data_IF_048317053286
#
_entry.id   IF_048317053286
#
_cell.length_a   1.000
_cell.length_b   1.000
_cell.length_c   1.000
_cell.angle_alpha   90.00
_cell.angle_beta   90.00
_cell.angle_gamma   90.00
#
_symmetry.space_group_name_H-M   'P 1'
#
loop_
_entity.id
_entity.type
_entity.pdbx_description
1 polymer ?
#
# COMPACT_ATOMS: atom_id res chain seq x y z
N UNK A 1 18.02 0.41 -0.74
CA UNK A 1 16.76 1.61 -1.77
C UNK A 1 15.64 1.27 -1.52
N UNK A 2 14.43 1.61 -1.41
CA UNK A 2 13.51 1.66 -1.48
C UNK A 2 12.64 2.85 -1.81
N UNK A 3 11.14 2.40 -2.06
CA UNK A 3 10.35 3.94 -2.66
C UNK A 3 8.95 3.52 -2.03
N UNK A 4 8.50 4.87 -1.70
CA UNK A 4 7.12 4.38 -1.18
C UNK A 4 6.19 4.32 -2.62
N UNK A 5 4.93 4.17 -2.20
CA UNK A 5 3.60 4.06 -2.60
C UNK A 5 3.44 5.30 -3.62
N UNK A 6 3.65 6.51 -2.70
CA UNK A 6 3.58 7.89 -3.11
C UNK A 6 4.73 8.00 -4.19
N UNK A 7 5.62 7.84 -4.22
CA UNK A 7 7.14 8.17 -4.76
C UNK A 7 6.41 7.50 -6.34
N UNK A 8 5.63 6.19 -5.78
CA UNK A 8 5.65 5.30 -7.18
C UNK A 8 4.86 6.06 -8.42
N UNK A 9 3.64 6.35 -7.98
CA UNK A 9 2.75 7.01 -8.28
C UNK A 9 2.56 7.98 -8.78
N UNK A 10 3.39 9.36 -7.77
CA UNK A 10 4.12 10.79 -8.27
C UNK A 10 4.82 10.73 -10.02
N UNK A 11 5.72 9.34 -9.80
CA UNK A 11 6.58 9.43 -11.08
C UNK A 11 6.17 8.55 -12.26
N UNK A 12 4.78 7.64 -11.94
CA UNK A 12 3.94 7.19 -13.19
C UNK A 12 3.00 8.00 -13.39
N UNK A 13 2.37 9.47 -12.34
CA UNK A 13 1.54 10.34 -13.09
C UNK A 13 0.08 9.69 -13.27
N UNK A 14 -0.59 8.31 -12.74
CA UNK A 14 -1.90 8.05 -12.90
C UNK A 14 -1.79 6.21 -11.96
N UNK A 15 -3.24 5.97 -11.53
CA UNK A 15 -3.47 5.08 -10.75
C UNK A 15 -2.41 3.84 -10.42
N UNK A 16 -2.71 3.44 -9.98
CA UNK A 16 -2.60 1.80 -10.02
C UNK A 16 -3.57 0.89 -10.22
N UNK A 17 -3.00 0.17 -11.41
CA UNK A 17 -3.86 -1.18 -11.86
C UNK A 17 -4.47 -2.14 -10.92
N UNK A 18 -5.42 -2.94 -11.11
CA UNK A 18 -6.02 -3.87 -10.32
C UNK A 18 -4.87 -5.03 -9.99
N UNK A 19 -4.32 -5.72 -11.10
CA UNK A 19 -2.77 -6.84 -10.54
C UNK A 19 -2.00 -5.78 -9.75
N UNK A 20 -1.93 -4.56 -10.01
CA UNK A 20 -0.57 -3.89 -9.06
C UNK A 20 -1.54 -4.05 -7.72
N UNK A 21 -2.66 -3.40 -7.44
CA UNK A 21 -3.14 -3.29 -6.33
C UNK A 21 -3.51 -5.08 -5.45
N UNK A 22 -3.83 -5.81 -6.17
CA UNK A 22 -3.86 -7.47 -5.82
C UNK A 22 -2.46 -7.55 -5.20
N UNK A 23 -1.29 -7.45 -6.52
CA UNK A 23 0.05 -7.56 -5.80
C UNK A 23 0.38 -6.72 -4.35
N UNK A 24 0.36 -5.64 -4.41
CA UNK A 24 0.87 -4.83 -3.08
C UNK A 24 0.21 -5.04 -1.77
N UNK A 25 -1.66 -5.56 -2.10
CA UNK A 25 -2.50 -5.82 -0.96
C UNK A 25 -2.00 -7.46 -0.39
N UNK A 26 -1.54 -8.15 -1.14
CA UNK A 26 -1.03 -9.38 -1.28
C UNK A 26 0.46 -9.80 -0.48
N UNK A 27 1.55 -8.36 -1.02
CA UNK A 27 2.56 -8.41 -0.43
C UNK A 27 2.74 -7.62 0.98
N UNK A 28 1.94 -6.61 1.39
CA UNK A 28 1.31 -5.93 2.55
C UNK A 28 0.76 -7.35 3.30
N UNK A 29 0.16 -7.81 3.23
CA UNK A 29 -0.64 -8.74 4.19
C UNK A 29 0.40 -9.79 4.72
N UNK A 30 1.56 -10.69 3.35
CA UNK A 30 2.39 -11.15 4.16
C UNK A 30 3.35 -10.44 5.37
N UNK A 31 3.47 -9.46 4.94
CA UNK A 31 4.52 -8.90 5.50
C UNK A 31 3.80 -8.18 7.30
N UNK A 32 2.29 -7.76 6.73
CA UNK A 32 1.75 -7.97 8.39
C UNK A 32 1.71 -8.85 8.90
N UNK A 33 1.22 -10.29 8.30
CA UNK A 33 1.03 -11.23 8.92
C UNK A 33 2.51 -11.90 9.87
N UNK A 34 3.55 -11.61 8.95
CA UNK A 34 4.79 -11.79 9.74
C UNK A 34 5.57 -10.42 11.13
N UNK A 35 4.86 -9.57 10.66
CA UNK A 35 5.04 -8.43 11.94
C UNK A 35 4.26 -8.97 12.81
N UNK A 36 3.22 -9.55 13.16
CA UNK A 36 2.27 -9.80 14.31
C UNK A 36 3.10 -10.93 14.48
N UNK A 37 3.24 -12.09 13.92
CA UNK A 37 4.23 -13.17 14.33
C UNK A 37 5.76 -13.32 15.42
N UNK A 38 6.11 -11.67 14.94
CA UNK A 38 7.40 -12.04 15.46
C UNK A 38 7.16 -10.41 16.79
N UNK A 39 6.04 -9.85 16.80
CA UNK A 39 5.70 -8.75 17.92
C UNK A 39 5.39 -9.94 19.12
N UNK A 40 6.07 -9.84 20.19
CA UNK A 40 5.44 -10.50 21.92
C UNK A 40 4.59 -8.99 22.46
N UNK A 41 3.16 -9.35 22.66
CA UNK A 41 2.25 -7.98 23.25
C UNK A 41 3.50 -7.20 24.35
N UNK A 42 4.47 -7.73 24.50
CA UNK A 42 5.40 -6.81 25.29
C UNK A 42 5.91 -5.37 24.89
N UNK A 43 5.56 -5.31 23.57
CA UNK A 43 5.86 -3.51 23.14
C UNK A 43 4.66 -3.20 21.75
N UNK A 44 3.70 -2.64 22.18
CA UNK A 44 2.65 -2.65 21.61
C UNK A 44 2.47 -0.98 20.74
N UNK A 45 3.92 -0.45 21.33
CA UNK A 45 4.07 0.80 20.40
C UNK A 45 4.73 0.18 19.32
N UNK A 46 5.46 -0.36 19.01
CA UNK A 46 6.56 -1.20 17.70
C UNK A 46 5.20 -1.30 16.90
N UNK A 47 3.89 -1.11 17.11
CA UNK A 47 2.20 -1.81 16.29
C UNK A 47 1.55 -0.08 15.55
N UNK A 48 2.37 1.29 16.39
CA UNK A 48 1.27 2.07 16.53
C UNK A 48 1.27 2.93 14.95
N UNK A 49 1.96 2.58 14.38
CA UNK A 49 2.22 3.12 12.59
C UNK A 49 0.35 3.38 11.93
N UNK A 50 0.40 3.96 10.99
CA UNK A 50 -0.55 3.92 10.28
C UNK A 50 0.07 3.80 8.73
N UNK A 51 -0.38 2.65 8.17
CA UNK A 51 -0.29 2.80 6.56
C UNK A 51 -1.00 3.60 5.58
N UNK A 52 -0.33 3.96 5.19
CA UNK A 52 -0.37 5.25 4.28
C UNK A 52 0.41 5.35 3.03
N UNK A 53 0.17 6.14 1.81
CA UNK A 53 0.90 5.78 0.55
C UNK A 53 2.41 6.31 0.73
N UNK A 54 2.71 6.99 1.69
CA UNK A 54 4.04 7.30 1.92
C UNK A 54 4.70 6.68 2.94
N UNK A 55 3.98 5.79 4.23
CA UNK A 55 4.37 4.87 5.12
C UNK A 55 4.81 3.21 3.96
N UNK A 56 3.95 3.35 3.25
CA UNK A 56 4.61 1.39 2.69
C UNK A 56 5.50 1.32 1.56
N UNK A 57 6.33 0.98 2.05
CA UNK A 57 7.52 1.29 1.13
C UNK A 57 7.74 -0.16 0.14
N UNK A 58 7.89 0.04 -0.76
CA UNK A 58 8.47 -1.19 -2.24
C UNK A 58 9.84 -1.48 -2.43
N UNK A 59 10.05 -2.42 -2.02
CA UNK A 59 11.74 -3.00 -1.58
C UNK A 59 11.88 -3.33 -3.42
N UNK A 60 13.41 -3.20 -4.03
CA UNK A 60 13.79 -3.87 -5.14
C UNK A 60 13.74 -5.45 -5.11
N UNK A 61 13.61 -6.14 -4.01
CA UNK A 61 13.24 -7.38 -3.77
C UNK A 61 11.80 -8.20 -4.46
N UNK A 62 10.86 -6.92 -4.20
CA UNK A 62 9.21 -7.01 -5.00
C UNK A 62 8.71 -7.70 -3.41
N UNK A 63 9.51 -7.07 -2.17
CA UNK A 63 8.40 -7.72 -1.20
C UNK A 63 8.36 -6.15 -0.66
N UNK A 64 7.35 -5.73 0.39
CA UNK A 64 6.63 -4.53 1.39
C UNK A 64 7.18 -4.22 2.31
N UNK A 65 7.64 -3.02 3.16
CA UNK A 65 7.53 -2.51 4.45
C UNK A 65 7.04 -1.73 4.86
N UNK A 66 7.04 -1.25 5.73
CA UNK A 66 6.21 -0.36 6.50
C UNK A 66 7.40 0.75 7.37
N UNK A 67 6.93 2.19 7.53
CA UNK A 67 7.41 2.75 8.39
C UNK A 67 6.80 4.09 9.14
N UNK A 68 6.96 4.64 10.16
CA UNK A 68 6.95 5.68 10.74
C UNK A 68 7.91 7.26 10.47
N UNK A 69 8.87 6.76 9.73
CA UNK A 69 9.89 7.96 9.51
C UNK A 69 9.22 9.05 8.61
N UNK A 70 9.84 10.15 8.77
CA UNK A 70 9.45 11.20 7.26
C UNK A 70 8.09 11.25 7.07
N UNK A 71 6.98 10.77 7.93
CA UNK A 71 5.32 11.26 7.52
C UNK A 71 5.12 11.98 8.43
N UNK A 72 5.29 12.83 9.76
CA UNK A 72 5.26 13.95 10.30
C UNK A 72 4.33 15.34 9.80
N UNK A 73 4.71 15.45 8.15
CA UNK A 73 4.37 16.42 7.48
C UNK A 73 2.86 16.16 6.78
N UNK A 74 2.68 14.90 6.35
CA UNK A 74 1.30 14.27 5.78
C UNK A 74 0.17 14.17 6.82
N UNK A 75 -0.71 14.51 6.08
CA UNK A 75 -2.11 14.33 6.50
C UNK A 75 -2.77 12.52 6.43
N UNK A 76 -2.83 12.50 7.19
CA UNK A 76 -2.68 10.46 7.64
C UNK A 76 -4.21 10.43 7.68
N UNK A 77 -5.25 11.44 8.25
CA UNK A 77 -6.57 11.31 8.97
C UNK A 77 -7.47 10.13 7.62
N UNK A 78 -7.46 10.68 6.49
CA UNK A 78 -8.21 9.61 5.58
C UNK A 78 -7.76 8.12 5.68
N UNK A 79 -6.45 7.63 5.86
CA UNK A 79 -6.07 6.75 6.79
C UNK A 79 -6.27 5.79 7.52
N UNK A 80 -6.54 6.59 8.61
CA UNK A 80 -6.77 6.61 9.79
C UNK A 80 -8.29 5.86 10.30
N UNK A 81 -7.91 4.72 11.32
CA UNK A 81 -9.25 4.36 11.34
C UNK A 81 -9.89 4.71 12.52
N UNK A 82 -11.53 4.87 11.92
CA UNK A 82 -12.56 5.68 12.75
C UNK A 82 -12.16 5.36 14.29
N UNK A 83 -11.95 4.41 14.95
CA UNK A 83 -11.65 3.87 16.36
C UNK A 83 -10.44 5.08 17.07
N UNK A 84 -9.36 5.14 15.92
CA UNK A 84 -8.03 5.75 16.72
C UNK A 84 -8.07 7.33 16.56
N UNK A 85 -9.03 7.89 15.62
CA UNK A 85 -9.51 8.89 15.07
C UNK A 85 -10.23 9.71 16.61
N UNK A 86 -10.98 8.63 17.11
CA UNK A 86 -12.41 8.63 18.60
C UNK A 86 -11.19 8.07 19.86
N UNK A 87 -10.16 8.44 19.59
CA UNK A 87 -9.24 7.82 20.95
C UNK A 87 -9.54 6.84 21.71
N UNK A 88 -10.28 6.08 20.95
CA UNK A 88 -11.07 4.33 21.78
C UNK A 88 -9.38 3.47 22.10
N UNK A 89 -9.95 3.04 23.29
CA UNK A 89 -8.58 2.01 23.49
C UNK A 89 -8.82 0.88 22.97
N UNK A 90 -7.49 0.44 22.67
CA UNK A 90 -7.57 -0.89 21.54
C UNK A 90 -6.85 -2.07 22.73
N UNK A 91 -7.60 -2.95 22.55
CA UNK A 91 -7.29 -3.88 23.60
C UNK A 91 -6.08 -5.39 23.71
N UNK A 92 -6.28 -5.38 22.34
CA UNK A 92 -5.83 -6.93 21.83
C UNK A 92 -5.13 -6.46 20.81
N UNK A 93 -4.34 -7.56 20.17
CA UNK A 93 -3.59 -7.33 19.05
C UNK A 93 -4.24 -7.67 17.70
N UNK A 94 -5.88 -8.24 17.94
CA UNK A 94 -7.03 -8.09 17.00
C UNK A 94 -7.47 -6.87 15.90
N UNK A 95 -7.13 -6.12 17.84
CA UNK A 95 -7.54 -4.47 17.63
C UNK A 95 -6.73 -3.88 16.43
N UNK A 96 -5.65 -4.12 16.89
CA UNK A 96 -4.67 -3.40 16.09
C UNK A 96 -4.33 -4.08 14.78
N UNK A 97 -4.33 -5.31 14.69
CA UNK A 97 -4.27 -5.90 13.30
C UNK A 97 -5.76 -5.40 12.18
N UNK A 98 -6.46 -5.07 12.90
CA UNK A 98 -7.77 -4.39 12.52
C UNK A 98 -7.78 -2.87 11.90
N UNK A 99 -6.93 -1.91 12.89
CA UNK A 99 -6.20 -0.76 11.98
C UNK A 99 -5.41 -0.63 11.12
N UNK A 100 -4.47 -1.88 10.88
CA UNK A 100 -3.58 -1.89 10.23
C UNK A 100 -4.75 -2.43 8.75
N UNK A 101 -5.68 -3.43 9.00
CA UNK A 101 -6.20 -3.92 7.70
C UNK A 101 -6.79 -2.42 7.08
N UNK A 102 -7.71 -1.34 7.84
CA UNK A 102 -8.36 -0.50 7.49
C UNK A 102 -7.22 0.28 7.13
N UNK A 103 -6.30 1.13 7.65
CA UNK A 103 -5.16 1.73 6.82
C UNK A 103 -4.48 1.54 5.47
N UNK A 104 -4.47 0.21 5.29
CA UNK A 104 -4.09 -0.49 3.94
C UNK A 104 -5.16 -0.52 3.50
N UNK A 105 -6.21 -1.07 3.98
CA UNK A 105 -7.35 -0.81 2.50
C UNK A 105 -7.69 0.61 1.78
N UNK A 106 -7.59 1.77 2.89
CA UNK A 106 -7.45 3.14 2.41
C UNK A 106 -6.08 3.51 2.10
N UNK A 107 -5.31 2.96 1.95
CA UNK A 107 -3.96 3.10 1.04
C UNK A 107 -4.04 2.85 -0.48
N UNK A 108 -4.89 1.46 -0.59
CA UNK A 108 -4.96 0.59 -1.58
C UNK A 108 -6.01 1.68 -2.73
N UNK A 109 -7.34 2.29 -1.75
CA UNK A 109 -8.44 2.78 -2.65
C UNK A 109 -7.63 4.15 -2.80
N UNK A 110 -6.72 4.53 -2.31
CA UNK A 110 -6.10 6.44 -2.88
C UNK A 110 -5.36 6.05 -3.97
N UNK A 111 -4.48 4.89 -3.62
CA UNK A 111 -3.91 3.94 -4.79
C UNK A 111 -4.47 4.10 -5.99
N UNK A 112 -5.58 3.14 -6.36
CA UNK A 112 -6.35 3.39 -7.24
C UNK A 112 -7.47 4.61 -8.07
N UNK A 113 -7.48 5.33 -7.10
CA UNK A 113 -8.17 6.68 -7.16
C UNK A 113 -6.98 8.18 -7.79
N UNK A 114 -5.67 7.60 -7.56
CA UNK A 114 -4.52 8.81 -7.69
C UNK A 114 -4.72 9.20 -8.97
N UNK A 115 -4.93 10.43 -8.94
CA UNK A 115 -5.57 11.23 -10.07
C UNK A 115 -6.40 10.77 -11.20
N UNK A 116 -7.83 9.83 -10.61
CA UNK A 116 -8.46 9.67 -11.20
C UNK A 116 -9.71 10.93 -11.49
N UNK A 117 -10.23 11.80 -12.98
CA UNK A 117 -11.12 12.30 -12.49
C UNK A 117 -12.36 12.20 -11.90
N UNK A 118 -12.39 13.36 -10.82
CA UNK A 118 -13.50 12.87 -9.78
C UNK A 118 -15.22 12.81 -10.67
N UNK A 119 -15.29 13.06 -12.10
CA UNK A 119 -16.85 12.61 -12.76
C UNK A 119 -16.68 10.65 -12.75
N UNK A 120 -15.18 10.34 -12.41
CA UNK A 120 -15.16 8.92 -13.07
C UNK A 120 -15.29 8.08 -12.01
N UNK A 121 -15.95 7.15 -11.72
CA UNK A 121 -15.66 6.09 -10.42
C UNK A 121 -13.95 5.31 -10.74
N UNK A 122 -13.88 4.87 -9.28
CA UNK A 122 -12.53 3.90 -9.09
C UNK A 122 -13.03 2.46 -10.14
N UNK A 123 -12.01 1.93 -11.07
CA UNK A 123 -12.50 0.64 -11.87
C UNK A 123 -11.74 0.05 -11.07
N UNK A 124 -12.57 -1.52 -10.11
CA UNK A 124 -11.70 -2.56 -9.49
C UNK A 124 -12.39 -3.54 -10.19
N UNK A 125 -12.68 -4.38 -9.97
CA UNK A 125 -13.49 -5.81 -10.73
C UNK A 125 -13.89 -5.94 -9.31
N UNK A 126 -15.77 -6.49 -9.09
CA UNK A 126 -16.06 -6.52 -8.20
C UNK A 126 -15.76 -7.68 -6.85
N UNK A 127 -14.03 -8.66 -6.77
CA UNK A 127 -14.16 -9.46 -6.00
C UNK A 127 -12.88 -8.45 -4.97
N UNK A 128 -12.43 -7.69 -5.90
CA UNK A 128 -11.11 -7.11 -5.06
C UNK A 128 -11.61 -6.31 -4.45
N UNK A 129 -12.98 -4.88 -5.21
CA UNK A 129 -13.60 -4.15 -4.62
C UNK A 129 -14.45 -4.28 -3.15
N UNK A 130 -14.77 -5.89 -3.26
CA UNK A 130 -15.50 -6.43 -2.41
C UNK A 130 -14.46 -6.37 -1.11
N UNK A 131 -13.44 -6.95 -1.26
CA UNK A 131 -12.20 -7.29 -0.50
C UNK A 131 -11.63 -6.07 0.32
N UNK A 132 -11.32 -4.62 -0.74
CA UNK A 132 -11.47 -3.38 -0.06
C UNK A 132 -11.94 -2.91 0.76
N UNK A 133 -13.68 -3.15 0.32
CA UNK A 133 -14.75 -2.43 1.81
C UNK A 133 -15.00 -3.13 2.56
N UNK A 134 -14.70 -4.65 2.48
CA UNK A 134 -14.40 -5.36 4.07
C UNK A 134 -13.45 -5.29 4.58
N UNK A 135 -12.27 -4.48 4.24
CA UNK A 135 -10.61 -4.32 5.28
C UNK A 135 -11.50 -2.68 5.91
N UNK A 136 -12.26 -2.03 5.26
CA UNK A 136 -12.50 0.04 5.27
C UNK A 136 -13.49 -0.51 5.58
N UNK A 137 -14.54 -1.17 6.60
CA UNK A 137 -15.43 -1.25 7.53
C UNK A 137 -15.61 -0.41 8.69
N UNK A 138 -16.23 0.34 8.93
CA UNK A 138 -16.29 1.39 9.73
C UNK A 138 -16.35 0.94 11.28
N UNK A 139 -17.13 -0.24 11.36
CA UNK A 139 -17.32 -1.47 12.52
C UNK A 139 -15.41 -2.42 12.39
N UNK A 140 -15.41 -2.09 13.79
CA UNK A 140 -13.82 -2.52 13.77
C UNK A 140 -13.92 -4.00 13.73
N UNK A 141 -15.07 -5.02 14.17
CA UNK A 141 -15.09 -6.78 13.81
C UNK A 141 -16.01 -7.23 13.03
N UNK A 142 -16.37 -6.35 11.78
CA UNK A 142 -17.20 -6.36 10.97
C UNK A 142 -15.53 -5.96 9.80
N UNK A 143 -14.38 -5.94 9.99
CA UNK A 143 -12.87 -5.79 9.10
C UNK A 143 -12.48 -7.40 8.79
N UNK A 144 -12.51 -7.55 7.70
CA UNK A 144 -11.67 -8.60 7.52
C UNK A 144 -10.67 -8.75 8.21
N UNK A 145 -10.14 -10.13 7.95
CA UNK A 145 -8.25 -10.28 8.79
C UNK A 145 -7.26 -10.32 7.58
N UNK A 146 -6.33 -10.18 8.22
CA UNK A 146 -4.96 -10.91 7.46
C UNK A 146 -5.15 -11.92 7.03
N UNK A 147 -5.70 -12.89 7.53
CA UNK A 147 -5.68 -14.21 6.76
C UNK A 147 -6.74 -14.05 5.80
N UNK A 148 -7.88 -13.46 5.94
CA UNK A 148 -8.98 -13.61 5.04
C UNK A 148 -8.39 -12.91 3.76
N UNK A 149 -7.68 -11.59 3.95
CA UNK A 149 -7.18 -10.83 2.97
C UNK A 149 -6.02 -12.19 1.87
N UNK A 150 -5.17 -12.63 3.16
CA UNK A 150 -3.86 -13.84 2.59
C UNK A 150 -4.85 -14.99 1.60
N UNK A 151 -5.97 -15.14 1.81
CA UNK A 151 -6.74 -16.54 1.13
C UNK A 151 -7.13 -16.10 -0.10
N UNK A 152 -7.68 -14.37 0.03
CA UNK A 152 -8.53 -13.76 -1.48
C UNK A 152 -7.27 -13.94 -2.35
N UNK A 153 -6.41 -13.08 -1.89
CA UNK A 153 -4.79 -12.98 -2.82
C UNK A 153 -4.71 -14.29 -3.79
N UNK A 154 -4.45 -15.62 -2.53
CA UNK A 154 -4.04 -16.52 -3.18
C UNK A 154 -5.40 -17.17 -4.20
N UNK A 155 -6.69 -16.81 -3.89
CA UNK A 155 -7.72 -17.41 -4.65
C UNK A 155 -7.46 -16.37 -5.59
N UNK A 156 -7.11 -15.42 -6.30
CA UNK A 156 -6.37 -14.19 -7.06
C UNK A 156 -5.80 -15.21 -7.71
N UNK A 157 -4.61 -15.58 -7.09
CA UNK A 157 -3.20 -15.74 -7.93
C UNK A 157 -3.52 -17.09 -8.90
N UNK A 158 -4.33 -18.10 -8.03
CA UNK A 158 -4.53 -19.59 -8.76
C UNK A 158 -6.03 -19.51 -9.57
N UNK A 159 -6.56 -18.47 -9.56
CA UNK A 159 -7.73 -18.19 -10.47
C UNK A 159 -7.26 -17.29 -11.89
N UNK A 160 -6.39 -16.38 -12.15
CA UNK A 160 -5.70 -15.48 -12.75
C UNK A 160 -4.93 -16.02 -13.42
N UNK A 161 -4.26 -15.91 -14.42
CA UNK A 161 -2.92 -16.08 -15.50
C UNK A 161 -2.03 -14.79 -14.78
N UNK A 162 -2.22 -13.94 -13.70
CA UNK A 162 -1.19 -12.83 -12.87
C UNK A 162 0.13 -13.71 -13.00
N UNK A 163 1.02 -12.22 -13.12
CA UNK A 163 2.16 -12.64 -12.97
C UNK A 163 2.58 -12.56 -11.22
N UNK A 164 3.39 -13.21 -10.40
CA UNK A 164 3.70 -13.42 -9.57
C UNK A 164 3.37 -12.14 -8.62
N UNK A 165 3.05 -11.64 -7.41
CA UNK A 165 2.71 -10.51 -6.89
C UNK A 165 4.19 -9.48 -6.80
N UNK A 166 5.10 -10.43 -6.07
CA UNK A 166 6.48 -9.73 -6.23
C UNK A 166 7.05 -8.80 -7.38
N UNK A 167 6.86 -9.57 -8.26
CA UNK A 167 7.24 -9.31 -10.02
C UNK A 167 6.41 -7.89 -10.45
N UNK A 168 5.13 -7.60 -9.75
CA UNK A 168 4.73 -6.05 -10.25
C UNK A 168 5.18 -5.21 -8.76
N UNK A 169 5.31 -5.33 -7.68
CA UNK A 169 6.60 -4.53 -6.74
C UNK A 169 7.56 -4.52 -7.05
N UNK A 170 8.38 -4.90 -8.33
CA UNK A 170 9.31 -5.16 -8.39
C UNK A 170 9.65 -3.73 -9.72
N UNK A 171 8.50 -3.91 -10.73
CA UNK A 171 8.33 -3.17 -11.66
C UNK A 171 7.92 -1.24 -10.99
N UNK A 172 7.14 -1.60 -9.98
CA UNK A 172 6.80 -0.08 -9.57
C UNK A 172 8.21 0.34 -8.95
N UNK A 173 9.24 -0.40 -8.14
CA UNK A 173 10.22 0.31 -7.75
C UNK A 173 10.94 0.57 -8.77
N UNK A 174 11.01 -0.06 -9.76
CA UNK A 174 12.33 0.03 -11.57
C UNK A 174 11.97 1.44 -11.94
N UNK A 175 10.46 1.83 -11.48
CA UNK A 175 9.91 3.09 -12.54
C UNK A 175 10.56 4.56 -12.17
N UNK A 176 10.72 4.17 -10.47
CA UNK A 176 11.31 5.32 -9.83
C UNK A 176 12.75 5.37 -10.18
N UNK A 177 13.41 4.22 -9.58
CA UNK A 177 15.04 3.54 -10.02
C UNK A 177 15.52 4.04 -10.99
N UNK A 178 14.77 3.36 -11.83
CA UNK A 178 15.21 3.63 -13.48
C UNK A 178 14.97 5.12 -14.16
N UNK A 179 14.32 6.09 -13.78
CA UNK A 179 14.16 6.83 -14.18
C UNK A 179 15.25 7.71 -13.12
N UNK A 180 16.27 7.46 -12.24
CA UNK A 180 17.15 8.12 -11.47
C UNK A 180 18.61 7.71 -12.15
N UNK A 181 18.01 6.64 -12.99
CA UNK A 181 19.36 6.49 -13.71
C UNK A 181 19.63 7.49 -14.71
N UNK A 182 18.16 8.20 -15.81
CA UNK A 182 18.05 8.42 -17.02
C UNK A 182 18.56 9.82 -16.60
N UNK A 183 19.37 10.63 -15.97
CA UNK A 183 19.67 11.77 -15.27
C UNK A 183 21.05 12.30 -15.98
N UNK A 184 21.45 11.93 -17.46
CA UNK A 184 22.55 12.48 -17.90
C UNK A 184 21.88 13.96 -18.63
N UNK A 185 22.22 15.15 -18.43
CA UNK A 185 21.15 16.12 -18.90
C UNK A 185 21.63 15.67 -20.31
N UNK A 186 20.62 15.65 -21.62
CA UNK A 186 20.53 15.75 -22.77
C UNK A 186 21.56 17.04 -23.17
N UNK A 187 23.02 17.51 -23.48
CA UNK A 187 23.39 18.28 -23.83
C UNK A 187 22.30 19.24 -24.65
N UNK A 188 21.94 20.45 -24.39
CA UNK A 188 21.51 21.68 -25.16
C UNK A 188 21.81 21.79 -26.26
N UNK A 189 21.08 22.05 -27.11
CA UNK A 189 21.54 22.57 -29.05
C UNK A 189 22.79 23.35 -28.87
N UNK A 190 22.74 24.16 -27.80
CA UNK A 190 23.97 24.81 -27.58
C UNK A 190 25.29 25.18 -27.38
N UNK A 191 25.22 23.78 -27.04
CA UNK A 191 27.10 22.97 -26.95
C UNK A 191 27.71 22.77 -28.42
N UNK A 192 26.94 22.70 -29.23
CA UNK A 192 27.75 22.54 -30.34
C UNK A 192 28.25 23.53 -31.77
N UNK A 193 28.05 24.90 -30.74
CA UNK A 193 28.92 26.16 -31.46
C UNK A 193 29.56 26.43 -31.22
N UNK A 194 30.58 26.28 -30.22
CA UNK A 194 31.73 26.73 -30.18
C UNK A 194 32.50 25.25 -30.22
#
# INVERSE_FOLDING_TARGET
MHVSLAEALEVRGGPLQEEEIWAVLNQSAESLQELFRKVSLADPAALGFIISPWSLLLLPSGSVSFTDENISSQDLRAFTAPEVLQNQSLTSLSDVEKIHIYSLGMTLYWGADYEVPQSQPIKLGDHLNSILLGMCEDVIYARVSVRTVLDACSAHIRNSNCAPSFSYVKHLVKLVLGNLSGVFPKPSPLSLLL
#
